data_IF_339801095582
#
_entry.id   IF_339801095582
#
_cell.length_a   1.000
_cell.length_b   1.000
_cell.length_c   1.000
_cell.angle_alpha   90.00
_cell.angle_beta   90.00
_cell.angle_gamma   90.00
#
_symmetry.space_group_name_H-M   'P 1'
#
loop_
_entity.id
_entity.type
_entity.pdbx_description
1 polymer ?
#
# COMPACT_ATOMS: atom_id res chain seq x y z
N UNK A 1 -10.50 6.94 12.86
CA UNK A 1 -11.05 5.48 13.22
C UNK A 1 -11.49 5.64 14.56
N UNK A 2 -12.22 4.52 15.50
CA UNK A 2 -12.57 4.10 16.68
C UNK A 2 -10.89 3.58 17.33
N UNK A 3 -10.77 3.80 18.69
CA UNK A 3 -9.59 3.79 19.40
C UNK A 3 -9.48 2.09 19.34
N UNK A 4 -10.23 1.08 19.47
CA UNK A 4 -11.22 -0.04 18.90
C UNK A 4 -10.04 -0.47 17.87
N UNK A 5 -10.27 0.00 16.93
CA UNK A 5 -10.11 -0.02 15.85
C UNK A 5 -8.34 -0.02 15.16
N UNK A 6 -8.10 1.10 15.85
CA UNK A 6 -6.69 1.35 15.86
C UNK A 6 -5.79 0.14 16.40
N UNK A 7 -6.16 -0.32 17.52
CA UNK A 7 -5.60 -1.30 18.52
C UNK A 7 -5.69 -2.85 17.81
N UNK A 8 -7.03 -3.15 17.60
CA UNK A 8 -6.93 -4.14 16.13
C UNK A 8 -5.89 -4.36 15.02
N UNK A 9 -5.82 -3.22 14.41
CA UNK A 9 -4.45 -2.89 13.52
C UNK A 9 -2.90 -3.78 14.09
N UNK A 10 -3.14 -2.93 15.24
CA UNK A 10 -1.69 -3.37 15.71
C UNK A 10 -1.44 -5.14 16.06
N UNK A 11 -2.70 -5.47 16.52
CA UNK A 11 -2.61 -6.99 16.73
C UNK A 11 -2.34 -7.62 15.08
N UNK A 12 -2.67 -7.20 14.23
CA UNK A 12 -2.79 -7.74 12.77
C UNK A 12 -1.45 -7.49 12.51
N UNK A 13 -0.46 -6.57 12.81
CA UNK A 13 0.56 -6.02 12.45
C UNK A 13 1.30 -6.75 13.27
N UNK A 14 1.24 -7.34 14.39
CA UNK A 14 2.41 -8.60 15.11
C UNK A 14 2.05 -9.77 14.30
N UNK A 15 0.58 -10.10 14.14
CA UNK A 15 0.71 -11.34 13.32
C UNK A 15 0.87 -12.01 12.21
N UNK A 16 1.07 -10.72 11.20
CA UNK A 16 1.69 -10.17 9.93
C UNK A 16 3.41 -10.61 10.10
N UNK A 17 3.82 -10.05 10.94
CA UNK A 17 5.72 -10.28 11.26
C UNK A 17 5.59 -11.40 12.08
N UNK A 18 4.81 -12.41 12.76
CA UNK A 18 4.86 -13.96 13.15
C UNK A 18 4.58 -14.42 12.06
N UNK A 19 4.37 -14.50 10.77
CA UNK A 19 3.89 -15.47 10.15
C UNK A 19 4.61 -14.53 8.66
N UNK A 20 5.72 -13.82 8.98
CA UNK A 20 6.52 -13.09 8.43
C UNK A 20 6.09 -12.79 6.77
N UNK A 21 4.90 -12.12 6.65
CA UNK A 21 4.60 -11.28 5.65
C UNK A 21 5.16 -10.02 5.51
N UNK A 22 6.44 -9.90 5.50
CA UNK A 22 7.22 -8.44 5.60
C UNK A 22 6.87 -7.25 4.72
N UNK A 23 6.06 -7.64 3.35
CA UNK A 23 5.65 -6.82 2.12
C UNK A 23 4.37 -6.52 2.79
N UNK A 24 3.50 -7.20 3.95
CA UNK A 24 2.16 -6.69 4.18
C UNK A 24 2.14 -6.23 4.86
N UNK A 25 3.47 -6.36 5.86
CA UNK A 25 3.44 -5.59 7.50
C UNK A 25 3.87 -4.48 6.73
N UNK A 26 4.53 -3.85 5.98
CA UNK A 26 5.11 -2.59 5.52
C UNK A 26 3.82 -1.66 5.02
N UNK A 27 2.86 -2.40 3.68
CA UNK A 27 1.92 -1.60 3.27
C UNK A 27 0.50 -1.28 4.73
N UNK A 28 0.79 -2.42 5.53
CA UNK A 28 -0.18 -1.48 6.72
C UNK A 28 0.46 -1.16 7.39
N UNK A 29 1.43 -0.51 7.63
CA UNK A 29 1.98 0.51 8.37
C UNK A 29 1.81 1.82 7.74
N UNK A 30 1.91 2.01 6.44
CA UNK A 30 1.90 3.07 5.97
C UNK A 30 0.27 3.58 5.41
N UNK A 31 -0.43 2.39 4.87
CA UNK A 31 -1.53 2.57 4.95
C UNK A 31 -2.49 3.44 5.59
N UNK A 32 -2.36 2.62 6.84
CA UNK A 32 -2.97 2.90 8.55
C UNK A 32 -2.36 4.45 9.05
N UNK A 33 -1.36 4.45 9.01
CA UNK A 33 -0.10 5.64 9.29
C UNK A 33 -0.26 5.68 10.75
N UNK A 34 -0.45 4.10 11.46
CA UNK A 34 -0.47 4.24 13.12
C UNK A 34 0.92 4.11 13.76
N UNK A 35 1.48 3.25 12.81
CA UNK A 35 3.04 2.42 13.13
C UNK A 35 4.33 3.17 11.95
N UNK A 36 5.36 3.99 12.71
CA UNK A 36 6.18 4.06 11.50
C UNK A 36 7.68 3.46 12.08
N UNK A 37 7.78 2.38 11.37
CA UNK A 37 9.10 1.48 11.48
C UNK A 37 10.46 1.90 11.02
N UNK A 38 11.11 2.09 11.92
CA UNK A 38 12.24 3.10 12.24
C UNK A 38 13.06 2.05 11.34
N UNK A 39 13.41 0.96 11.96
CA UNK A 39 14.13 -0.02 11.29
C UNK A 39 13.98 -0.36 9.77
N UNK A 40 13.47 -0.33 9.27
CA UNK A 40 12.17 -0.46 7.74
C UNK A 40 12.83 0.73 7.01
N UNK A 41 12.80 2.19 7.64
CA UNK A 41 12.89 3.02 6.57
C UNK A 41 14.47 3.07 7.13
N UNK A 42 15.31 3.13 7.93
CA UNK A 42 16.74 2.81 8.03
C UNK A 42 17.45 1.90 6.70
N UNK A 43 16.81 1.10 6.65
CA UNK A 43 16.92 -0.41 5.90
C UNK A 43 16.86 0.02 4.11
N UNK A 44 15.69 0.82 4.01
CA UNK A 44 15.18 1.43 2.69
C UNK A 44 16.31 2.30 2.19
N UNK A 45 16.93 3.22 3.05
CA UNK A 45 17.36 4.76 3.21
C UNK A 45 19.15 3.69 2.71
N UNK A 46 19.66 3.10 3.37
CA UNK A 46 20.76 2.63 3.34
C UNK A 46 20.69 1.96 1.83
N UNK A 47 19.90 1.09 1.52
CA UNK A 47 19.56 0.72 0.20
C UNK A 47 19.70 1.30 -0.85
N UNK A 48 19.17 2.55 -0.15
CA UNK A 48 18.57 3.72 -1.75
C UNK A 48 17.73 3.61 -2.32
N UNK A 49 16.69 2.57 -1.76
CA UNK A 49 15.49 2.55 -2.80
C UNK A 49 14.43 3.47 -2.65
N UNK A 50 15.08 4.80 -3.23
CA UNK A 50 14.56 6.67 -2.94
C UNK A 50 12.67 5.91 -3.30
N UNK A 51 12.36 5.36 -4.16
CA UNK A 51 10.83 5.58 -4.20
C UNK A 51 10.15 5.07 -3.40
N UNK A 52 10.70 3.75 -3.10
CA UNK A 52 9.97 3.36 -1.75
C UNK A 52 10.07 3.81 -0.35
N UNK A 53 10.89 4.47 -0.49
CA UNK A 53 11.31 5.51 0.92
C UNK A 53 10.21 6.56 0.95
N UNK A 54 10.12 7.67 -0.32
CA UNK A 54 9.18 8.26 -0.02
C UNK A 54 8.38 7.80 -0.31
N UNK A 55 7.74 7.09 -1.02
CA UNK A 55 5.89 5.88 -0.79
C UNK A 55 6.03 5.62 0.58
N UNK A 56 6.52 5.04 1.14
CA UNK A 56 6.25 4.66 2.70
C UNK A 56 6.35 5.74 3.17
N UNK A 57 6.97 7.36 3.63
CA UNK A 57 7.02 7.99 4.16
C UNK A 57 5.48 9.12 4.12
N UNK A 58 5.27 9.15 2.54
CA UNK A 58 3.56 9.62 2.02
C UNK A 58 2.64 8.88 2.89
N UNK A 59 2.76 7.98 3.52
CA UNK A 59 1.78 7.70 4.35
C UNK A 59 1.70 7.85 5.61
N UNK A 60 2.38 9.11 6.27
CA UNK A 60 2.35 10.10 7.57
C UNK A 60 2.59 10.95 7.21
N UNK A 61 3.50 11.82 6.24
CA UNK A 61 3.17 13.07 5.97
C UNK A 61 3.21 13.26 4.39
N UNK A 62 2.78 14.66 4.13
CA UNK A 62 3.27 15.51 2.98
C UNK A 62 4.32 16.43 2.74
N UNK A 63 5.38 16.36 1.93
CA UNK A 63 6.11 17.14 1.73
C UNK A 63 6.01 18.91 2.52
N UNK A 64 4.40 18.98 1.83
CA UNK A 64 4.08 20.65 2.49
C UNK A 64 3.67 20.75 3.97
N UNK A 65 3.84 19.37 4.73
CA UNK A 65 2.29 19.43 5.78
C UNK A 65 3.69 20.33 6.54
N UNK A 66 4.79 20.35 6.83
CA UNK A 66 5.86 21.01 8.15
C UNK A 66 6.91 21.14 7.97
N UNK A 67 7.86 21.98 8.20
CA UNK A 67 9.11 22.29 7.82
C UNK A 67 10.62 21.47 8.56
N UNK A 68 9.44 20.23 9.19
CA UNK A 68 10.32 19.10 9.81
C UNK A 68 10.14 17.88 8.19
N UNK A 69 8.95 17.98 7.68
CA UNK A 69 8.38 17.24 6.52
C UNK A 69 9.16 17.73 5.33
N UNK A 70 9.37 18.98 5.03
CA UNK A 70 10.01 19.46 3.96
C UNK A 70 11.16 19.42 3.86
N UNK A 71 11.85 19.14 5.30
CA UNK A 71 13.28 18.99 5.29
C UNK A 71 13.95 17.67 4.99
N UNK A 72 12.24 16.53 5.58
CA UNK A 72 13.34 15.35 4.89
C UNK A 72 13.21 15.18 3.59
N UNK A 73 11.61 15.25 2.98
CA UNK A 73 12.23 15.31 1.78
C UNK A 73 13.00 15.79 1.10
N UNK A 74 13.50 16.98 0.90
CA UNK A 74 14.20 17.76 0.48
C UNK A 74 15.88 16.82 0.62
N UNK A 75 16.36 16.08 1.91
CA UNK A 75 17.27 15.79 2.47
C UNK A 75 17.79 14.35 1.38
N UNK A 76 16.61 14.05 1.17
CA UNK A 76 16.46 12.21 0.55
C UNK A 76 16.27 12.48 -1.05
N UNK A 77 15.92 13.81 -1.66
CA UNK A 77 15.88 14.06 -3.30
C UNK A 77 16.85 14.71 -3.03
N UNK A 78 17.59 15.60 -2.64
CA UNK A 78 19.20 16.12 -2.69
C UNK A 78 20.16 14.62 -2.51
N UNK A 79 20.23 13.74 -1.88
CA UNK A 79 20.62 12.50 -1.72
C UNK A 79 20.81 11.47 -3.18
N UNK A 80 19.34 11.87 -3.27
CA UNK A 80 18.96 11.02 -4.46
C UNK A 80 19.64 11.72 -5.85
N UNK A 81 19.47 13.03 -5.59
CA UNK A 81 19.80 13.87 -7.63
C UNK A 81 21.99 13.49 -6.79
N UNK A 82 22.42 13.77 -5.77
CA UNK A 82 24.05 13.58 -5.80
C UNK A 82 24.42 12.34 -6.32
N UNK A 83 23.67 11.25 -6.04
CA UNK A 83 23.64 10.03 -6.32
C UNK A 83 24.33 9.81 -7.89
N UNK A 84 22.95 10.29 -8.62
CA UNK A 84 22.64 10.67 -9.89
C UNK A 84 24.23 11.05 -10.70
N UNK A 85 24.40 12.73 -9.98
CA UNK A 85 25.75 13.05 -10.66
C UNK A 85 27.23 12.28 -10.44
N UNK A 86 27.30 11.29 -8.82
CA UNK A 86 28.31 10.49 -8.92
C UNK A 86 28.30 9.75 -9.68
N UNK A 87 27.61 9.25 -10.57
CA UNK A 87 27.44 8.12 -11.64
C UNK A 87 27.16 8.70 -12.72
N UNK A 88 27.84 10.07 -12.68
CA UNK A 88 27.63 10.43 -14.47
C UNK A 88 26.63 10.37 -14.78
N UNK A 89 24.99 10.12 -14.69
CA UNK A 89 23.85 9.98 -15.47
C UNK A 89 22.98 11.48 -15.18
N UNK A 90 23.68 12.30 -15.92
CA UNK A 90 22.78 13.65 -16.04
C UNK A 90 21.97 14.14 -16.27
N UNK A 91 21.37 13.02 -17.49
CA UNK A 91 20.14 12.82 -17.55
C UNK A 91 19.29 12.94 -16.33
N UNK A 92 19.38 11.57 -15.54
CA UNK A 92 18.64 11.04 -14.53
C UNK A 92 18.63 12.31 -13.27
N UNK A 93 19.56 13.26 -13.80
CA UNK A 93 19.96 14.10 -12.45
C UNK A 93 19.07 15.25 -12.84
N UNK A 94 18.90 15.70 -13.97
CA UNK A 94 18.03 16.80 -14.23
C UNK A 94 17.01 16.58 -14.25
N UNK A 95 16.15 15.18 -14.67
CA UNK A 95 14.82 14.58 -14.37
C UNK A 95 14.62 14.57 -12.84
N UNK A 96 15.32 14.34 -11.62
CA UNK A 96 15.22 14.37 -10.29
C UNK A 96 15.11 15.81 -9.61
N UNK A 97 15.77 16.74 -10.89
CA UNK A 97 16.43 18.23 -10.38
C UNK A 97 14.36 18.79 -10.45
N UNK A 98 14.29 18.63 -11.43
CA UNK A 98 13.12 19.33 -12.47
C UNK A 98 11.71 18.51 -11.73
N UNK A 99 11.83 17.21 -11.61
CA UNK A 99 10.48 16.74 -10.76
C UNK A 99 10.30 16.42 -9.30
N UNK A 100 11.75 16.31 -8.65
CA UNK A 100 11.59 16.36 -7.01
C UNK A 100 11.51 17.42 -6.87
N UNK A 101 13.15 17.80 -6.68
CA UNK A 101 13.91 19.13 -6.14
C UNK A 101 12.94 20.59 -6.50
N UNK A 102 12.43 20.36 -7.75
CA UNK A 102 12.19 22.03 -8.05
C UNK A 102 10.80 22.45 -7.17
N UNK A 103 10.37 22.02 -6.56
CA UNK A 103 9.13 21.90 -5.00
C UNK A 103 9.43 23.25 -3.91
N UNK A 104 11.33 22.87 -3.91
CA UNK A 104 11.89 23.60 -3.01
C UNK A 104 11.82 24.93 -3.31
N UNK A 105 12.01 25.17 -4.32
CA UNK A 105 12.52 26.91 -5.80
C UNK A 105 11.54 27.87 -4.89
N UNK A 106 10.79 27.67 -4.77
CA UNK A 106 9.61 28.72 -3.50
C UNK A 106 9.80 28.89 -2.05
N UNK A 107 10.28 28.13 -1.66
CA UNK A 107 10.93 28.68 -0.34
C UNK A 107 12.21 28.56 -0.50
N UNK A 108 13.65 28.59 -1.05
CA UNK A 108 14.78 28.93 -1.30
C UNK A 108 15.25 28.59 -2.60
N UNK A 109 14.91 30.15 -3.30
CA UNK A 109 15.29 30.24 -5.11
C UNK A 109 16.93 29.99 -4.95
N UNK A 110 17.88 30.78 -3.88
CA UNK A 110 19.03 30.58 -3.92
C UNK A 110 19.77 29.63 -3.92
N UNK A 111 19.69 28.69 -2.85
CA UNK A 111 20.06 27.31 -2.33
C UNK A 111 19.60 26.43 -3.88
N UNK A 112 18.23 26.40 -4.39
CA UNK A 112 17.88 25.63 -5.68
C UNK A 112 19.14 26.25 -7.56
N UNK A 113 18.89 27.40 -7.40
CA UNK A 113 20.14 27.63 -8.23
C UNK A 113 21.68 27.22 -7.71
N UNK A 114 22.10 27.24 -6.50
CA UNK A 114 23.26 26.67 -6.36
C UNK A 114 23.13 25.19 -6.55
N UNK A 115 22.29 24.07 -6.30
CA UNK A 115 21.76 22.50 -6.49
C UNK A 115 22.36 22.24 -8.52
N UNK A 116 21.35 23.29 -8.64
CA UNK A 116 21.67 23.09 -10.40
C UNK A 116 22.74 23.82 -11.40
N UNK A 117 23.30 24.36 -10.53
CA UNK A 117 25.10 24.90 -10.99
C UNK A 117 25.77 23.58 -10.71
N UNK A 118 25.62 22.68 -9.50
CA UNK A 118 26.34 21.05 -9.97
C UNK A 118 26.43 20.41 -10.96
N UNK A 119 25.17 21.02 -11.41
CA UNK A 119 25.31 20.03 -13.00
C UNK A 119 26.76 20.54 -14.08
N UNK A 120 26.98 21.44 -13.68
CA UNK A 120 27.97 22.26 -14.65
C UNK A 120 29.43 21.87 -14.33
N UNK A 121 29.50 21.39 -13.09
CA UNK A 121 30.83 20.97 -12.25
C UNK A 121 31.13 19.70 -13.04
N UNK A 122 32.34 18.99 -13.05
CA UNK A 122 33.09 17.65 -13.37
C UNK A 122 32.75 16.63 -12.70
N UNK A 123 33.29 17.31 -11.09
CA UNK A 123 32.96 16.74 -9.89
C UNK A 123 32.48 17.09 -9.11
N UNK A 124 31.23 17.63 -8.56
CA UNK A 124 30.23 18.22 -7.75
C UNK A 124 31.12 18.17 -5.89
N UNK A 125 31.73 17.42 -6.18
CA UNK A 125 32.99 17.65 -4.75
C UNK A 125 33.68 18.75 -4.92
N UNK A 126 33.66 19.77 -5.96
CA UNK A 126 34.42 20.79 -6.25
C UNK A 126 34.00 22.40 -5.42
N UNK A 127 32.85 22.18 -5.45
CA UNK A 127 31.47 22.88 -4.58
C UNK A 127 32.14 22.66 -2.52
N UNK A 128 32.38 23.87 -2.20
CA UNK A 128 32.98 23.59 -0.90
C UNK A 128 32.05 23.12 -0.18
N UNK A 129 30.29 23.43 0.05
CA UNK A 129 29.64 22.77 0.66
C UNK A 129 29.89 21.28 0.65
N UNK A 130 29.89 20.80 -0.32
CA UNK A 130 30.11 19.11 -0.87
C UNK A 130 31.41 18.71 -0.61
N UNK A 131 32.14 19.30 -0.63
CA UNK A 131 34.19 18.81 -0.52
C UNK A 131 33.93 17.66 0.38
N UNK A 132 32.99 17.92 1.42
CA UNK A 132 32.85 16.75 2.56
C UNK A 132 32.59 15.03 2.04
N UNK A 133 31.59 14.94 0.93
CA UNK A 133 30.82 14.03 1.11
C UNK A 133 31.93 13.16 0.44
N UNK A 134 32.19 11.84 0.81
CA UNK A 134 32.93 10.56 0.61
C UNK A 134 32.64 9.94 -0.98
N UNK A 135 31.57 8.62 0.23
CA UNK A 135 31.56 7.39 -0.65
C UNK A 135 29.93 7.41 -0.59
N UNK A 136 29.18 6.65 -1.25
CA UNK A 136 27.87 6.58 -1.57
C UNK A 136 26.94 6.48 -0.08
N UNK A 137 27.90 5.36 0.27
CA UNK A 137 27.31 4.70 1.68
C UNK A 137 27.49 5.14 2.47
N UNK A 138 28.53 6.19 3.26
CA UNK A 138 28.86 6.79 4.09
C UNK A 138 27.81 8.20 4.23
N UNK A 139 27.71 8.70 2.59
CA UNK A 139 26.81 9.67 2.33
C UNK A 139 25.12 9.38 2.99
N UNK A 140 24.90 8.54 2.47
CA UNK A 140 23.48 7.57 2.89
C UNK A 140 23.41 7.82 4.84
N UNK A 141 24.14 6.85 5.31
CA UNK A 141 24.76 7.34 6.76
C UNK A 141 24.42 8.31 7.59
N UNK A 142 25.19 9.21 6.55
CA UNK A 142 25.11 10.55 7.45
C UNK A 142 23.73 11.18 7.36
N UNK A 143 23.38 11.07 6.36
CA UNK A 143 22.69 11.78 5.93
C UNK A 143 20.94 11.10 6.49
N UNK A 144 20.76 9.56 7.26
CA UNK A 144 20.48 9.27 8.01
C UNK A 144 20.34 9.51 9.18
N UNK A 145 21.33 9.64 10.03
CA UNK A 145 21.37 10.28 11.19
C UNK A 145 20.32 11.94 11.29
N UNK A 146 20.68 12.59 10.58
CA UNK A 146 19.75 13.66 10.33
C UNK A 146 18.56 13.34 10.21
N UNK A 147 18.00 12.41 9.37
CA UNK A 147 16.77 11.92 8.87
C UNK A 147 15.39 11.73 10.26
N UNK A 148 16.79 10.58 10.90
CA UNK A 148 15.89 9.96 12.50
C UNK A 148 15.57 11.12 13.22
N UNK A 149 16.84 12.77 13.58
CA UNK A 149 16.51 13.71 14.36
C UNK A 149 15.17 14.37 14.09
N UNK A 150 14.77 14.42 12.25
CA UNK A 150 13.81 15.10 11.86
C UNK A 150 12.85 14.47 12.00
N UNK A 151 12.68 13.15 11.76
CA UNK A 151 11.27 12.25 12.27
C UNK A 151 10.86 12.32 13.94
N UNK A 152 11.83 11.61 14.59
CA UNK A 152 11.77 12.07 16.10
C UNK A 152 11.30 13.56 16.32
N UNK A 153 11.32 14.47 15.89
CA UNK A 153 11.01 16.00 16.28
C UNK A 153 10.11 16.41 15.35
N UNK A 154 9.32 15.59 14.59
CA UNK A 154 8.44 15.75 13.99
C UNK A 154 6.70 15.53 14.29
N UNK A 155 6.03 16.36 14.51
CA UNK A 155 4.85 16.72 15.68
C UNK A 155 3.59 15.44 15.11
N UNK A 156 4.16 14.93 13.43
CA UNK A 156 3.45 13.83 12.85
C UNK A 156 3.42 12.38 13.15
N UNK A 157 4.89 12.04 13.82
CA UNK A 157 5.25 11.26 14.32
C UNK A 157 5.07 10.79 15.41
N UNK A 158 5.06 11.75 16.13
CA UNK A 158 4.61 11.54 17.88
C UNK A 158 3.49 10.17 18.00
N UNK A 159 3.94 9.63 18.73
CA UNK A 159 3.24 8.02 19.18
C UNK A 159 2.89 7.26 18.12
N UNK A 160 3.78 7.43 17.02
CA UNK A 160 3.90 6.84 15.96
C UNK A 160 4.69 5.68 16.02
N UNK A 161 6.43 6.03 16.70
CA UNK A 161 7.57 5.61 16.99
C UNK A 161 7.86 4.38 17.80
N UNK A 162 6.87 4.11 17.99
CA UNK A 162 7.18 2.91 18.94
C UNK A 162 6.05 1.76 19.50
N UNK A 163 6.64 0.87 19.19
CA UNK A 163 5.34 -0.77 18.79
C UNK A 163 5.05 -0.62 20.11
N UNK A 164 3.09 -0.55 20.19
CA UNK A 164 2.56 -1.02 21.75
C UNK A 164 3.15 -2.48 22.07
N UNK A 165 3.80 -2.63 23.53
CA UNK A 165 4.09 -4.01 24.24
C UNK A 165 3.26 -5.02 24.38
N UNK A 166 2.95 -6.16 23.62
CA UNK A 166 2.68 -7.24 23.43
C UNK A 166 2.59 -8.17 23.23
N UNK A 167 1.80 -8.96 24.75
CA UNK A 167 2.29 -10.30 24.44
C UNK A 167 2.25 -11.08 23.01
N UNK A 168 3.62 -12.00 22.65
CA UNK A 168 3.09 -13.12 21.63
C UNK A 168 1.89 -13.55 21.13
N UNK A 169 1.78 -13.88 20.33
CA UNK A 169 0.53 -14.39 19.44
C UNK A 169 -0.70 -13.63 20.14
N UNK A 170 -1.14 -12.22 20.47
CA UNK A 170 -2.13 -11.47 21.12
C UNK A 170 -3.28 -11.55 20.46
N UNK A 171 -3.36 -11.43 19.22
CA UNK A 171 -4.70 -11.72 18.54
C UNK A 171 -4.68 -13.10 17.84
N UNK A 172 -4.43 -14.17 18.12
CA UNK A 172 -4.17 -15.70 18.43
C UNK A 172 -4.91 -15.92 19.39
N UNK A 173 -4.18 -14.99 20.38
CA UNK A 173 -4.98 -15.55 22.00
C UNK A 173 -6.06 -14.87 22.40
N UNK A 174 -6.56 -13.83 21.10
CA UNK A 174 -8.31 -13.30 21.87
C UNK A 174 -9.35 -14.38 20.71
N UNK A 175 -8.37 -14.84 19.42
CA UNK A 175 -9.39 -15.18 18.72
C UNK A 175 -9.63 -16.93 19.35
N UNK A 176 -8.53 -17.64 20.44
CA UNK A 176 -9.37 -18.36 21.11
C UNK A 176 -9.73 -18.69 22.66
N UNK A 177 -9.50 -17.13 22.65
CA UNK A 177 -10.70 -16.76 24.27
C UNK A 177 -12.17 -16.66 23.41
N UNK A 178 -12.50 -16.38 22.28
CA UNK A 178 -13.85 -16.19 21.48
C UNK A 178 -14.01 -17.44 21.47
N UNK A 179 -13.75 -18.50 21.10
CA UNK A 179 -13.98 -19.43 20.32
C UNK A 179 -14.52 -20.39 21.75
N UNK A 180 -13.60 -20.35 23.00
CA UNK A 180 -13.94 -20.18 24.09
C UNK A 180 -15.27 -19.78 24.88
N UNK A 181 -14.94 -18.60 24.69
CA UNK A 181 -17.01 -18.50 24.68
C UNK A 181 -17.70 -18.52 24.26
N UNK A 182 -17.56 -19.36 22.67
CA UNK A 182 -19.04 -19.48 22.01
C UNK A 182 -19.00 -21.11 22.62
N UNK A 183 -18.01 -21.25 23.21
CA UNK A 183 -18.23 -22.94 23.18
C UNK A 183 -19.07 -23.01 24.53
N UNK A 184 -18.31 -22.45 25.33
CA UNK A 184 -19.71 -22.07 27.01
C UNK A 184 -21.35 -21.54 26.77
N UNK A 185 -21.75 -21.24 25.89
CA UNK A 185 -22.61 -20.83 25.31
C UNK A 185 -23.85 -22.03 24.62
N UNK A 186 -22.95 -22.99 24.62
CA UNK A 186 -23.48 -24.51 23.62
C UNK A 186 -24.31 -25.26 24.88
N UNK A 187 -25.59 -25.61 24.23
CA UNK A 187 -26.42 -25.99 25.32
C UNK A 187 -25.77 -27.80 25.83
N UNK A 188 -25.33 -28.50 24.85
CA UNK A 188 -24.51 -29.89 24.96
C UNK A 188 -22.82 -29.64 25.00
N UNK A 189 -22.32 -28.95 25.88
CA UNK A 189 -20.46 -28.77 25.89
C UNK A 189 -20.13 -30.17 25.52
N UNK A 190 -19.46 -30.46 24.55
CA UNK A 190 -18.51 -31.68 24.80
C UNK A 190 -17.02 -31.60 25.19
N UNK A 191 -16.28 -32.13 26.44
CA UNK A 191 -14.89 -31.78 27.27
C UNK A 191 -14.03 -31.56 25.54
N UNK A 192 -14.04 -32.35 24.71
CA UNK A 192 -13.36 -31.18 23.69
C UNK A 192 -13.84 -31.38 22.42
N UNK A 193 -14.36 -30.07 22.22
CA UNK A 193 -14.66 -29.59 21.11
C UNK A 193 -14.62 -29.52 19.83
N UNK A 194 -14.99 -30.08 18.38
CA UNK A 194 -14.60 -30.02 17.46
C UNK A 194 -14.83 -28.62 16.84
N UNK A 195 -13.54 -27.45 16.73
CA UNK A 195 -13.92 -26.29 16.26
C UNK A 195 -13.59 -26.62 14.80
N UNK A 196 -14.54 -25.78 13.85
CA UNK A 196 -14.66 -26.34 12.31
C UNK A 196 -14.14 -24.94 11.59
N UNK A 197 -14.43 -23.83 11.88
CA UNK A 197 -14.19 -22.69 11.33
C UNK A 197 -13.88 -21.14 13.01
N UNK A 198 -13.20 -20.66 12.25
CA UNK A 198 -13.87 -19.01 12.63
C UNK A 198 -15.00 -17.99 11.86
N UNK A 199 -15.42 -18.42 10.95
CA UNK A 199 -16.06 -17.59 9.73
C UNK A 199 -17.38 -17.67 10.42
N UNK A 200 -18.23 -18.74 11.30
CA UNK A 200 -19.13 -18.55 12.06
C UNK A 200 -18.99 -19.00 13.34
N UNK A 201 -19.82 -18.98 14.27
CA UNK A 201 -19.67 -19.10 15.61
C UNK A 201 -20.21 -20.77 16.16
N UNK A 202 -19.42 -21.30 16.50
CA UNK A 202 -19.03 -22.62 16.79
C UNK A 202 -20.54 -22.93 18.18
N UNK A 203 -20.89 -24.42 17.68
CA UNK A 203 -22.22 -24.99 18.18
C UNK A 203 -21.62 -25.92 18.21
N UNK A 204 -21.86 -27.30 19.74
CA UNK A 204 -22.26 -28.71 19.62
C UNK A 204 -23.50 -28.96 19.59
N UNK A 205 -23.28 -29.76 18.40
CA UNK A 205 -24.60 -30.72 17.58
C UNK A 205 -25.49 -31.17 19.18
N UNK A 206 -26.80 -31.46 18.37
CA UNK A 206 -27.66 -32.07 19.58
C UNK A 206 -27.38 -33.62 19.50
N UNK A 207 -26.78 -34.07 20.74
CA UNK A 207 -26.92 -35.65 20.75
C UNK A 207 -27.47 -36.33 20.45
N UNK A 208 -28.96 -36.23 19.18
CA UNK A 208 -28.93 -37.12 18.28
C UNK A 208 -29.16 -36.26 16.85
N UNK A 209 -27.76 -36.89 16.33
CA UNK A 209 -27.24 -37.21 15.09
C UNK A 209 -28.23 -38.68 14.74
N UNK A 210 -29.31 -38.93 13.96
CA UNK A 210 -29.27 -39.93 13.72
C UNK A 210 -28.75 -40.93 12.95
N UNK A 211 -28.61 -42.27 13.23
CA UNK A 211 -27.64 -42.96 12.54
C UNK A 211 -27.63 -43.07 11.44
N UNK A 212 -26.34 -43.06 11.02
CA UNK A 212 -25.42 -43.35 9.60
C UNK A 212 -26.29 -44.32 9.06
N UNK A 213 -27.14 -44.55 7.92
CA UNK A 213 -27.61 -46.06 7.26
C UNK A 213 -26.25 -46.90 7.14
N UNK A 214 -25.40 -47.63 8.19
CA UNK A 214 -24.62 -48.75 7.45
C UNK A 214 -24.80 -49.33 6.40
N UNK A 215 -24.30 -49.50 4.83
CA UNK A 215 -23.88 -49.84 3.93
C UNK A 215 -24.98 -51.51 4.08
N UNK A 216 -26.10 -51.91 3.95
CA UNK A 216 -26.93 -53.03 3.60
C UNK A 216 -26.20 -53.62 2.11
N UNK A 217 -25.23 -54.53 1.97
CA UNK A 217 -25.37 -55.34 0.98
C UNK A 217 -27.09 -55.98 -0.06
N UNK A 218 -27.43 -55.68 -1.01
CA UNK A 218 -28.12 -56.61 -2.06
C UNK A 218 -27.61 -57.65 -1.81
N UNK A 219 -28.75 -58.72 -2.02
CA UNK A 219 -29.15 -59.25 -3.59
C UNK A 219 -30.57 -59.93 -3.12
N UNK A 220 -31.45 -59.53 -4.43
CA UNK A 220 -32.28 -60.33 -5.13
C UNK A 220 -33.18 -61.21 -4.55
N UNK A 221 -34.46 -60.92 -4.73
CA UNK A 221 -35.59 -61.46 -5.23
C UNK A 221 -37.05 -61.18 -5.39
N UNK A 222 -38.09 -60.80 -6.60
CA UNK A 222 -39.06 -60.92 -6.87
C UNK A 222 -39.97 -59.95 -6.65
N UNK A 223 -40.59 -59.91 -8.13
CA UNK A 223 -42.11 -59.92 -7.95
C UNK A 223 -42.94 -58.13 -8.03
N UNK A 224 -43.70 -57.89 -8.89
CA UNK A 224 -44.55 -56.34 -9.27
C UNK A 224 -45.86 -57.10 -8.92
N UNK A 225 -46.70 -56.24 -8.83
CA UNK A 225 -47.15 -54.62 -9.16
C UNK A 225 -48.23 -53.66 -7.96
N UNK A 226 -48.05 -52.46 -8.44
CA UNK A 226 -49.24 -51.19 -8.32
C UNK A 226 -50.92 -51.23 -7.17
N UNK A 227 -51.43 -50.14 -7.84
CA UNK A 227 -51.05 -48.62 -7.96
C UNK A 227 -51.87 -47.84 -6.85
N UNK A 228 -51.61 -46.30 -7.10
CA UNK A 228 -52.85 -45.43 -6.52
C UNK A 228 -52.45 -44.41 -5.55
N UNK A 229 -52.63 -43.55 -5.12
CA UNK A 229 -53.22 -42.26 -5.75
C UNK A 229 -53.73 -40.58 -5.03
N UNK A 230 -53.25 -39.67 -5.82
CA UNK A 230 -53.60 -38.23 -4.91
C UNK A 230 -54.66 -38.00 -3.79
N UNK A 231 -54.80 -36.71 -3.58
CA UNK A 231 -53.98 -35.53 -2.53
C UNK A 231 -55.01 -35.14 -1.80
N UNK A 232 -54.13 -34.21 -1.16
CA UNK A 232 -54.03 -33.01 -0.70
C UNK A 232 -55.32 -32.47 0.36
N UNK A 233 -54.94 -31.12 1.19
CA UNK A 233 -55.78 -30.02 1.65
C UNK A 233 -56.40 -29.74 3.07
N UNK A 234 -56.25 -28.61 3.80
CA UNK A 234 -56.88 -28.44 4.65
C UNK A 234 -56.17 -27.38 5.77
N UNK A 235 -56.32 -25.88 5.21
CA UNK A 235 -55.88 -24.80 5.65
C UNK A 235 -56.92 -24.33 6.43
N UNK A 236 -57.09 -23.79 8.01
CA UNK A 236 -57.65 -22.64 8.52
C UNK A 236 -56.87 -22.43 10.25
N UNK A 237 -56.52 -21.17 10.14
CA UNK A 237 -56.47 -20.47 11.32
C UNK A 237 -58.02 -20.10 11.65
N UNK A 238 -57.69 -18.93 12.98
CA UNK A 238 -56.84 -18.71 14.28
C UNK A 238 -57.83 -18.67 15.21
N UNK A 239 -57.09 -18.24 16.29
CA UNK A 239 -57.54 -17.40 17.75
C UNK A 239 -56.69 -16.96 18.58
N UNK A 240 -57.06 -16.22 19.09
CA UNK A 240 -56.40 -15.23 20.17
C UNK A 240 -57.33 -15.10 21.19
N UNK A 241 -56.85 -15.00 22.49
CA UNK A 241 -57.46 -13.18 23.16
C UNK A 241 -56.13 -13.02 24.29
N UNK A 242 -56.08 -11.64 24.53
CA UNK A 242 -55.25 -11.15 25.37
C UNK A 242 -56.08 -10.53 26.53
N UNK A 243 -55.40 -9.76 27.09
CA UNK A 243 -54.55 -9.35 27.86
C UNK A 243 -53.99 -9.15 29.37
N UNK A 244 -53.15 -7.93 29.78
CA UNK A 244 -53.30 -7.07 30.96
C UNK A 244 -51.77 -7.04 32.43
N UNK A 245 -51.26 -6.30 32.45
CA UNK A 245 -50.16 -5.07 32.35
C UNK A 245 -48.97 -4.47 33.41
N UNK A 246 -48.52 -3.65 33.36
CA UNK A 246 -47.61 -3.30 33.98
C UNK A 246 -46.38 -3.49 33.90
N UNK A 247 -44.91 -2.30 34.09
CA UNK A 247 -44.65 -1.06 33.78
C UNK A 247 -43.19 -0.69 33.25
N UNK A 248 -43.15 0.48 32.77
CA UNK A 248 -41.31 0.89 32.45
C UNK A 248 -41.76 1.73 33.42
N UNK A 249 -39.82 1.75 34.12
CA UNK A 249 -39.09 3.19 34.46
C UNK A 249 -38.40 3.67 33.29
N UNK A 250 -39.10 5.08 33.66
CA UNK A 250 -38.11 5.84 32.91
C UNK A 250 -36.79 6.81 33.86
N UNK A 251 -35.84 7.30 32.99
CA UNK A 251 -34.60 8.05 33.66
C UNK A 251 -33.37 8.09 33.09
N UNK A 252 -32.66 8.93 32.45
CA UNK A 252 -31.64 9.75 32.35
C UNK A 252 -31.01 10.22 30.87
N UNK A 253 -31.64 11.52 31.14
CA UNK A 253 -31.09 12.40 30.18
C UNK A 253 -30.14 13.23 30.98
N UNK A 254 -28.83 13.34 30.30
CA UNK A 254 -28.00 14.17 30.57
C UNK A 254 -27.15 15.06 29.67
N UNK A 255 -27.40 16.06 29.31
CA UNK A 255 -26.68 17.30 28.75
C UNK A 255 -25.21 17.34 28.82
N UNK A 256 -24.26 18.16 27.92
CA UNK A 256 -22.89 18.45 28.07
C UNK A 256 -22.41 19.20 28.88
N UNK A 257 -21.38 19.48 29.44
CA UNK A 257 -21.09 20.54 30.18
C UNK A 257 -19.77 21.56 29.24
N UNK A 258 -20.41 22.60 28.50
CA UNK A 258 -19.36 23.78 28.39
C UNK A 258 -18.49 24.37 29.26
N UNK A 259 -17.23 24.59 29.08
CA UNK A 259 -16.26 25.45 29.83
C UNK A 259 -15.27 26.18 28.89
N UNK A 260 -14.75 27.03 28.97
CA UNK A 260 -14.40 28.19 27.95
C UNK A 260 -12.73 27.75 28.47
N UNK A 261 -12.17 28.69 27.16
CA UNK A 261 -10.56 28.76 26.91
C UNK A 261 -10.14 30.06 28.26
N UNK A 262 -8.39 29.61 28.21
CA UNK A 262 -7.74 31.39 28.33
C UNK A 262 -7.03 31.45 27.22
N UNK A 263 -6.95 32.66 26.59
CA UNK A 263 -6.01 33.40 25.41
C UNK A 263 -4.56 33.68 26.11
N UNK A 264 -3.25 33.25 25.59
CA UNK A 264 -2.52 33.73 25.98
C UNK A 264 -1.97 34.40 24.56
N UNK A 265 -1.29 35.73 24.82
CA UNK A 265 -1.00 36.76 23.13
C UNK A 265 0.87 36.01 23.40
N UNK A 266 1.17 36.17 21.70
CA UNK A 266 2.25 36.32 20.77
C UNK A 266 3.34 36.75 21.50
N UNK A 267 4.07 36.29 21.13
CA UNK A 267 5.76 36.44 21.27
C UNK A 267 6.54 35.85 20.34
N UNK A 268 6.98 37.49 19.68
CA UNK A 268 7.52 37.16 18.09
C UNK A 268 9.12 36.45 18.74
N UNK A 269 10.10 35.67 17.87
CA UNK A 269 11.41 35.06 17.97
C UNK A 269 11.48 35.19 16.76
N UNK A 270 12.65 35.65 16.16
CA UNK A 270 13.28 35.83 15.32
C UNK A 270 14.34 35.31 15.02
N UNK A 271 15.11 35.17 13.31
CA UNK A 271 16.02 34.58 12.68
C UNK A 271 17.44 35.11 13.65
N UNK A 272 18.14 33.89 14.11
CA UNK A 272 19.46 34.52 14.80
C UNK A 272 20.09 33.08 14.70
N UNK A 273 21.29 32.88 14.04
CA UNK A 273 22.45 31.98 14.35
C UNK A 273 23.10 32.87 15.44
N UNK A 274 23.69 31.60 15.92
CA UNK A 274 25.39 31.75 15.95
C UNK A 274 25.97 30.29 16.04
N UNK A 275 27.14 30.10 15.10
CA UNK A 275 28.54 29.85 15.65
C UNK A 275 28.71 28.36 16.35
N UNK A 276 29.58 27.96 16.05
CA UNK A 276 30.73 26.94 16.95
C UNK A 276 32.22 28.42 17.72
N UNK A 277 32.40 27.56 18.72
CA UNK A 277 34.46 27.62 19.10
C UNK A 277 34.41 26.11 19.09
N UNK A 278 36.00 25.99 18.37
CA UNK A 278 36.65 24.76 18.78
C UNK A 278 37.93 25.50 19.43
N UNK A 279 38.38 25.12 20.59
CA UNK A 279 39.71 25.29 20.98
C UNK A 279 39.92 23.72 22.37
N UNK A 280 40.85 22.90 22.07
CA UNK A 280 42.06 22.88 22.52
C UNK A 280 42.27 22.54 23.73
N UNK A 281 42.78 21.53 24.77
CA UNK A 281 43.78 21.45 25.31
C UNK A 281 44.06 20.17 26.04
N UNK A 282 45.13 19.09 26.14
CA UNK A 282 45.87 18.21 26.63
C UNK A 282 45.10 17.08 27.91
N UNK A 283 45.83 16.00 27.40
CA UNK A 283 45.91 15.35 28.56
C UNK A 283 46.66 15.40 29.60
N UNK A 284 46.26 14.36 30.80
CA UNK A 284 47.34 13.74 30.89
C UNK A 284 47.11 12.52 31.74
N UNK A 285 47.50 10.98 31.32
CA UNK A 285 48.24 10.06 31.98
C UNK A 285 47.05 9.29 33.31
N UNK A 286 47.33 7.70 32.76
CA UNK A 286 46.65 6.76 33.55
C UNK A 286 48.43 6.39 34.77
N UNK A 287 47.82 5.39 36.24
CA UNK A 287 48.81 4.42 35.67
C UNK A 287 47.92 2.97 36.85
N UNK A 288 47.99 1.56 36.26
CA UNK A 288 48.37 0.25 36.59
C UNK A 288 47.46 -0.58 37.35
N UNK A 289 47.28 -1.88 37.22
CA UNK A 289 48.09 -3.08 36.44
C UNK A 289 47.32 -4.25 36.95
N UNK A 290 47.55 -5.26 35.97
CA UNK A 290 47.92 -6.62 36.36
C UNK A 290 47.61 -7.81 34.88
N UNK A 291 48.51 -8.22 34.44
CA UNK A 291 48.31 -9.70 33.68
C UNK A 291 49.13 -10.50 34.12
N UNK A 292 49.26 -11.54 34.64
CA UNK A 292 50.01 -12.28 33.45
C UNK A 292 49.35 -14.16 32.60
N UNK A 293 49.92 -14.28 31.15
CA UNK A 293 50.56 -15.39 30.96
C UNK A 293 50.33 -16.71 30.57
N UNK A 294 49.90 -17.57 29.57
CA UNK A 294 51.37 -17.76 28.82
C UNK A 294 50.60 -18.82 27.66
N UNK A 295 50.77 -19.00 26.04
CA UNK A 295 51.64 -18.89 25.40
C UNK A 295 51.19 -20.50 24.70
N UNK A 296 51.24 -19.87 23.01
CA UNK A 296 51.83 -20.05 21.61
C UNK A 296 51.57 -21.98 21.65
N UNK A 297 51.90 -22.81 20.14
CA UNK A 297 51.18 -23.13 18.85
C UNK A 297 50.98 -23.65 18.50
N UNK A 298 50.28 -23.80 17.04
CA UNK A 298 51.36 -24.18 15.60
C UNK A 298 50.55 -25.09 14.56
N UNK A 299 50.21 -24.38 13.37
CA UNK A 299 49.75 -25.12 12.21
C UNK A 299 49.76 -24.08 11.18
N UNK A 300 50.81 -24.40 10.21
CA UNK A 300 50.91 -23.97 8.75
C UNK A 300 50.33 -24.42 7.29
N UNK A 301 50.33 -23.64 6.17
CA UNK A 301 49.85 -24.01 5.47
C UNK A 301 49.04 -22.95 4.16
N UNK A 302 50.22 -22.19 3.50
CA UNK A 302 49.81 -21.49 2.39
C UNK A 302 49.20 -22.08 1.36
N UNK A 303 48.64 -21.99 -0.10
CA UNK A 303 48.95 -21.79 -1.50
C UNK A 303 48.34 -21.40 -2.17
N UNK A 304 48.86 -20.72 -3.08
CA UNK A 304 48.96 -19.49 -3.91
C UNK A 304 48.33 -19.74 -5.74
N UNK A 305 47.19 -18.92 -6.19
CA UNK A 305 47.87 -18.48 -7.87
C UNK A 305 46.29 -18.47 -8.27
N UNK A 306 46.05 -17.58 -8.68
CA UNK A 306 46.01 -16.30 -10.20
C UNK A 306 45.78 -16.93 -11.34
N UNK A 307 44.89 -16.28 -11.63
CA UNK A 307 43.96 -15.81 -13.34
C UNK A 307 45.48 -16.15 -14.63
N UNK A 308 45.20 -15.81 -15.75
CA UNK A 308 44.06 -15.29 -16.54
C UNK A 308 43.03 -15.88 -17.78
N UNK A 309 42.07 -15.26 -18.62
CA UNK A 309 41.15 -15.13 -19.82
C UNK A 309 42.09 -15.47 -21.01
N UNK A 310 41.93 -15.20 -22.41
CA UNK A 310 40.15 -14.81 -23.44
C UNK A 310 40.19 -15.73 -24.79
N UNK A 311 39.24 -14.65 -25.12
CA UNK A 311 38.56 -15.15 -26.66
C UNK A 311 37.73 -16.26 -27.42
N UNK A 312 36.44 -16.34 -27.75
CA UNK A 312 36.53 -14.78 -28.48
C UNK A 312 35.12 -15.31 -29.98
N UNK A 313 34.37 -14.81 -30.77
CA UNK A 313 33.96 -14.71 -31.49
C UNK A 313 32.20 -14.66 -32.30
N UNK A 314 32.13 -13.69 -33.42
CA UNK A 314 30.93 -13.12 -33.65
C UNK A 314 30.39 -14.10 -34.99
N UNK A 315 28.90 -14.02 -35.05
CA UNK A 315 28.39 -14.25 -36.62
C UNK A 315 26.99 -13.14 -36.33
N UNK A 316 26.80 -12.36 -37.25
CA UNK A 316 25.22 -12.05 -38.19
C UNK A 316 25.15 -12.66 -39.56
N UNK A 317 23.40 -12.74 -39.22
CA UNK A 317 23.40 -13.18 -40.95
C UNK A 317 21.93 -12.44 -41.10
N UNK A 318 21.65 -11.70 -41.94
CA UNK A 318 20.22 -10.78 -42.33
C UNK A 318 19.47 -11.80 -43.31
N UNK A 319 17.94 -11.98 -43.03
CA UNK A 319 16.87 -11.33 -43.49
C UNK A 319 15.94 -12.39 -44.43
N UNK A 320 14.82 -12.68 -44.58
CA UNK A 320 13.78 -11.66 -45.09
C UNK A 320 12.28 -11.62 -44.32
N UNK A 321 11.90 -10.30 -44.75
CA UNK A 321 10.13 -10.08 -44.50
C UNK A 321 9.58 -10.96 -44.77
N UNK A 322 8.53 -11.34 -44.82
CA UNK A 322 6.99 -12.06 -45.48
C UNK A 322 6.07 -11.67 -44.08
N UNK A 323 4.91 -10.65 -44.30
CA UNK A 323 3.42 -10.64 -43.80
C UNK A 323 3.06 -11.61 -44.11
N UNK A 324 2.37 -12.20 -43.16
CA UNK A 324 1.12 -13.22 -43.14
C UNK A 324 0.83 -13.06 -41.97
N UNK A 325 -1.19 -13.32 -41.59
CA UNK A 325 -1.90 -12.90 -40.38
C UNK A 325 -1.87 -13.96 -39.25
N UNK A 326 -1.55 -13.34 -38.17
CA UNK A 326 -1.87 -14.47 -37.24
C UNK A 326 -2.91 -14.58 -37.06
N UNK A 327 -3.18 -15.51 -37.08
CA UNK A 327 -4.85 -16.49 -37.04
C UNK A 327 -4.99 -17.16 -35.64
N UNK A 328 -5.69 -16.39 -35.01
CA UNK A 328 -5.95 -17.31 -33.63
C UNK A 328 -6.65 -18.59 -33.42
N UNK A 329 -6.06 -19.37 -32.99
CA UNK A 329 -6.67 -20.86 -32.72
C UNK A 329 -7.52 -21.18 -32.33
N UNK A 330 -8.66 -21.03 -32.87
CA UNK A 330 -10.27 -21.50 -32.14
C UNK A 330 -10.47 -22.78 -31.75
N UNK A 331 -10.53 -23.17 -31.09
CA UNK A 331 -11.22 -24.23 -30.30
C UNK A 331 -10.47 -25.04 -28.49
N UNK A 332 -10.81 -24.11 -27.71
CA UNK A 332 -10.95 -24.99 -26.51
C UNK A 332 -12.58 -24.68 -26.47
N UNK A 333 -13.46 -25.66 -26.37
CA UNK A 333 -14.58 -26.05 -25.89
C UNK A 333 -14.93 -25.58 -24.61
N UNK A 334 -14.81 -24.31 -23.94
CA UNK A 334 -15.13 -23.85 -22.83
C UNK A 334 -16.62 -24.40 -22.08
N UNK A 335 -17.42 -24.30 -20.92
CA UNK A 335 -18.42 -25.21 -20.71
C UNK A 335 -19.00 -23.58 -20.66
N UNK A 336 -20.26 -23.33 -21.88
CA UNK A 336 -20.65 -22.24 -21.65
C UNK A 336 -22.19 -22.06 -20.75
N UNK A 337 -21.87 -22.24 -18.93
CA UNK A 337 -22.79 -21.96 -17.82
C UNK A 337 -22.07 -21.35 -16.73
N UNK A 338 -22.96 -20.74 -16.27
CA UNK A 338 -22.40 -19.82 -15.03
C UNK A 338 -21.76 -18.73 -14.77
N UNK A 339 -21.91 -17.98 -15.22
CA UNK A 339 -21.19 -16.45 -15.37
C UNK A 339 -22.32 -16.00 -14.31
N UNK A 340 -21.73 -15.57 -12.91
CA UNK A 340 -22.24 -15.05 -12.13
C UNK A 340 -23.60 -13.97 -12.27
N UNK A 341 -24.57 -14.02 -12.30
CA UNK A 341 -25.28 -13.22 -12.47
C UNK A 341 -25.48 -12.38 -11.13
N UNK A 342 -24.82 -12.51 -9.90
CA UNK A 342 -24.66 -11.77 -8.82
C UNK A 342 -24.20 -10.12 -9.05
N UNK A 343 -24.96 -8.90 -9.48
CA UNK A 343 -24.15 -7.60 -9.32
C UNK A 343 -23.21 -7.53 -8.20
N UNK A 344 -22.29 -7.72 -8.66
CA UNK A 344 -20.98 -6.79 -7.15
C UNK A 344 -21.24 -5.50 -6.99
N UNK A 345 -21.06 -4.49 -7.92
CA UNK A 345 -21.29 -3.37 -7.85
C UNK A 345 -22.44 -2.72 -9.12
N UNK A 346 -23.07 -1.41 -8.02
CA UNK A 346 -23.36 -0.09 -8.94
C UNK A 346 -22.53 0.31 -9.10
N UNK A 347 -22.35 1.16 -10.34
CA UNK A 347 -21.52 2.76 -10.02
C UNK A 347 -22.32 3.71 -11.14
N UNK A 348 -22.71 4.96 -10.20
CA UNK A 348 -23.22 5.43 -10.89
C UNK A 348 -22.48 7.09 -11.84
N UNK A 349 -22.01 6.43 -12.99
CA UNK A 349 -21.63 7.32 -13.94
C UNK A 349 -22.69 8.76 -14.47
N UNK A 350 -23.74 8.93 -14.33
CA UNK A 350 -24.37 10.18 -14.51
C UNK A 350 -24.34 10.19 -16.02
N UNK A 351 -23.41 9.74 -16.96
CA UNK A 351 -23.76 9.92 -18.53
C UNK A 351 -23.96 8.35 -18.67
N UNK A 352 -24.16 7.94 -20.15
CA UNK A 352 -24.31 6.85 -20.70
C UNK A 352 -23.05 6.61 -21.24
N UNK A 353 -22.24 5.16 -20.61
CA UNK A 353 -21.05 4.55 -20.72
C UNK A 353 -21.18 3.83 -22.14
N UNK A 354 -20.33 4.31 -22.77
CA UNK A 354 -20.28 3.48 -24.30
C UNK A 354 -19.09 2.71 -24.82
N UNK A 355 -18.10 2.83 -23.67
CA UNK A 355 -16.57 1.54 -23.52
C UNK A 355 -16.00 1.72 -22.18
N UNK A 356 -15.70 0.39 -21.83
CA UNK A 356 -14.94 0.69 -20.67
C UNK A 356 -13.88 -0.35 -20.77
N UNK A 357 -13.06 -0.27 -19.74
CA UNK A 357 -11.57 -1.13 -19.68
C UNK A 357 -11.26 -1.42 -18.51
N UNK A 358 -10.29 -2.37 -17.82
CA UNK A 358 -10.35 -2.77 -16.45
C UNK A 358 -8.59 -2.52 -16.36
N UNK A 359 -8.07 -2.03 -15.51
CA UNK A 359 -6.50 -1.50 -15.78
C UNK A 359 -5.92 -3.84 -15.60
N UNK A 360 -5.36 -3.77 -16.60
CA UNK A 360 -4.40 -4.57 -16.35
C UNK A 360 -3.55 -5.48 -15.25
N UNK A 361 -2.95 -4.68 -14.89
CA UNK A 361 -2.49 -4.78 -13.19
C UNK A 361 -3.49 -4.91 -12.24
N UNK A 362 -4.25 -3.76 -11.69
CA UNK A 362 -5.07 -3.35 -11.05
C UNK A 362 -6.66 -3.82 -11.09
N UNK A 363 -7.11 -4.65 -11.08
CA UNK A 363 -8.63 -4.75 -11.63
C UNK A 363 -9.80 -4.11 -10.57
N UNK A 364 -9.47 -3.49 -9.62
CA UNK A 364 -9.78 -2.88 -9.27
C UNK A 364 -10.13 -1.15 -9.94
N UNK A 365 -9.38 -0.71 -10.99
CA UNK A 365 -9.52 0.08 -11.48
C UNK A 365 -10.34 -0.20 -12.76
N UNK A 366 -10.86 0.95 -13.02
CA UNK A 366 -12.17 1.08 -14.33
C UNK A 366 -12.26 2.24 -15.07
N UNK A 367 -12.13 2.01 -16.36
CA UNK A 367 -12.05 3.25 -17.07
C UNK A 367 -12.70 3.19 -17.93
N UNK A 368 -14.16 4.45 -17.97
CA UNK A 368 -15.32 4.78 -18.85
C UNK A 368 -15.33 5.41 -19.34
N UNK A 369 -15.69 5.70 -21.07
CA UNK A 369 -15.83 6.22 -21.64
C UNK A 369 -17.51 6.63 -22.17
N UNK A 370 -17.98 7.64 -22.22
CA UNK A 370 -19.12 8.09 -21.85
C UNK A 370 -19.60 8.52 -23.42
N UNK A 371 -21.42 8.47 -23.99
CA UNK A 371 -21.58 9.01 -24.85
C UNK A 371 -21.33 10.61 -25.60
N UNK A 372 -20.88 11.54 -24.25
CA UNK A 372 -20.69 12.80 -24.14
C UNK A 372 -19.65 13.26 -23.85
N UNK A 373 -18.09 12.56 -24.27
CA UNK A 373 -16.88 12.59 -24.14
C UNK A 373 -16.24 12.75 -22.77
N UNK A 374 -17.05 12.17 -22.08
CA UNK A 374 -16.69 12.05 -20.45
C UNK A 374 -15.57 10.69 -20.46
N UNK A 375 -14.15 10.87 -19.60
CA UNK A 375 -13.50 9.59 -19.09
C UNK A 375 -13.68 10.04 -17.87
N UNK A 376 -14.06 8.86 -17.18
CA UNK A 376 -14.05 8.37 -15.94
C UNK A 376 -13.30 7.52 -15.46
N UNK A 377 -12.36 7.12 -14.45
CA UNK A 377 -11.57 6.92 -13.76
C UNK A 377 -12.17 6.25 -12.33
N UNK A 378 -12.56 4.92 -12.24
CA UNK A 378 -13.70 4.13 -11.02
C UNK A 378 -12.60 3.35 -10.43
N UNK A 379 -12.29 3.42 -8.81
CA UNK A 379 -12.34 2.56 -8.07
C UNK A 379 -13.29 2.06 -7.52
N UNK A 380 -13.56 0.64 -8.48
CA UNK A 380 -14.75 -0.34 -8.28
C UNK A 380 -14.73 -0.89 -6.71
N UNK A 381 -13.53 -0.58 -5.71
CA UNK A 381 -13.51 -1.49 -4.70
C UNK A 381 -14.11 -0.49 -3.73
N UNK A 382 -13.78 0.45 -3.77
CA UNK A 382 -14.23 1.68 -2.84
C UNK A 382 -15.64 2.57 -3.48
N UNK A 383 -15.95 2.39 -4.70
CA UNK A 383 -17.26 3.08 -5.30
C UNK A 383 -16.82 4.29 -5.51
N UNK A 384 -15.64 4.70 -5.33
CA UNK A 384 -14.59 6.08 -5.72
C UNK A 384 -14.66 6.77 -7.03
N UNK A 385 -14.63 7.70 -7.97
CA UNK A 385 -14.58 8.30 -8.84
C UNK A 385 -13.52 9.04 -8.61
N UNK A 386 -12.26 8.03 -9.57
CA UNK A 386 -11.20 8.42 -8.68
C UNK A 386 -10.61 10.14 -9.96
N UNK A 387 -11.42 10.56 -11.32
CA UNK A 387 -10.97 11.02 -12.07
C UNK A 387 -11.77 10.88 -13.42
N UNK A 388 -12.49 12.27 -13.12
CA UNK A 388 -13.23 13.21 -14.23
C UNK A 388 -12.47 13.93 -15.55
N UNK A 389 -12.34 13.42 -17.07
CA UNK A 389 -12.04 14.28 -17.92
C UNK A 389 -12.87 14.28 -18.76
N UNK A 390 -12.87 15.68 -19.22
CA UNK A 390 -14.12 16.06 -19.86
C UNK A 390 -13.22 15.89 -21.80
N UNK A 391 -13.85 15.67 -22.31
CA UNK A 391 -13.49 15.71 -23.67
C UNK A 391 -13.41 17.55 -24.32
N UNK A 392 -12.10 17.53 -24.83
CA UNK A 392 -11.81 19.02 -25.00
C UNK A 392 -10.73 19.06 -26.25
N UNK A 393 -11.75 19.38 -27.97
CA UNK A 393 -10.80 19.16 -28.89
C UNK A 393 -9.59 20.60 -28.52
N UNK A 394 -8.12 19.99 -28.03
CA UNK A 394 -7.23 21.50 -28.37
C UNK A 394 -6.95 21.80 -29.51
N UNK A 395 -7.07 23.35 -29.64
CA UNK A 395 -7.02 24.27 -30.83
C UNK A 395 -7.99 23.95 -32.35
N UNK A 396 -8.80 23.92 -31.83
CA UNK A 396 -9.77 23.54 -32.88
C UNK A 396 -9.32 24.73 -33.97
N UNK A 397 -9.48 26.05 -33.89
CA UNK A 397 -9.18 26.64 -35.28
C UNK A 397 -8.19 26.32 -36.13
N UNK A 398 -7.10 24.51 -35.94
CA UNK A 398 -6.58 24.18 -36.80
C UNK A 398 -6.98 22.80 -37.51
N UNK A 399 -8.21 22.43 -37.09
CA UNK A 399 -8.64 21.54 -37.02
C UNK A 399 -9.43 22.11 -38.90
N UNK A 400 -9.45 20.99 -39.68
CA UNK A 400 -10.21 21.06 -41.13
C UNK A 400 -11.66 21.35 -40.63
N UNK A 401 -12.21 22.69 -41.94
CA UNK A 401 -13.12 23.08 -41.77
C UNK A 401 -14.26 22.42 -41.77
N UNK A 402 -14.50 21.14 -42.31
CA UNK A 402 -15.37 20.24 -41.69
C UNK A 402 -15.75 19.58 -40.71
N UNK A 403 -14.36 19.20 -39.96
CA UNK A 403 -14.42 18.93 -38.45
C UNK A 403 -14.94 20.32 -37.71
N UNK A 404 -14.77 21.02 -38.03
CA UNK A 404 -14.91 22.62 -37.39
C UNK A 404 -16.77 22.56 -37.03
N UNK A 405 -17.02 22.34 -38.60
CA UNK A 405 -18.69 22.80 -38.79
C UNK A 405 -19.41 21.48 -38.47
N UNK A 406 -18.95 20.15 -37.92
CA UNK A 406 -19.51 18.79 -37.55
C UNK A 406 -19.19 19.18 -36.04
N UNK A 407 -18.34 19.99 -35.49
CA UNK A 407 -18.39 19.94 -33.72
C UNK A 407 -19.51 21.21 -33.52
N UNK A 408 -19.67 22.23 -34.76
CA UNK A 408 -21.36 23.39 -34.46
C UNK A 408 -21.99 22.66 -34.38
N UNK A 409 -22.54 21.33 -35.07
CA UNK A 409 -23.64 20.47 -35.08
C UNK A 409 -24.01 19.86 -34.54
N UNK A 410 -22.93 19.06 -33.90
CA UNK A 410 -23.07 18.35 -32.86
C UNK A 410 -22.08 18.54 -32.06
N UNK A 411 -21.81 19.46 -31.09
CA UNK A 411 -20.76 19.64 -29.35
C UNK A 411 -20.71 18.37 -28.90
N UNK A 412 -21.51 16.64 -29.26
CA UNK A 412 -21.13 15.71 -28.27
C UNK A 412 -20.50 14.82 -28.93
N UNK A 413 -19.31 14.63 -28.60
CA UNK A 413 -18.16 13.71 -28.81
C UNK A 413 -18.13 12.66 -28.32
N UNK A 414 -18.17 11.55 -28.68
CA UNK A 414 -18.76 10.05 -27.69
C UNK A 414 -17.37 9.58 -27.77
N UNK A 415 -16.84 8.48 -26.60
CA UNK A 415 -15.79 7.82 -26.94
C UNK A 415 -16.20 6.68 -27.10
N UNK A 416 -16.05 5.81 -28.03
CA UNK A 416 -16.55 4.65 -28.64
C UNK A 416 -15.59 3.71 -28.43
N UNK A 417 -14.35 3.86 -27.94
CA UNK A 417 -13.33 2.94 -27.84
C UNK A 417 -12.76 3.42 -25.98
N UNK A 418 -12.25 2.82 -25.62
CA UNK A 418 -10.92 3.59 -24.39
C UNK A 418 -10.31 2.24 -24.24
N UNK A 419 -9.16 1.99 -23.95
CA UNK A 419 -8.13 0.94 -23.65
C UNK A 419 -6.91 1.31 -23.04
N UNK A 420 -6.64 0.78 -21.75
CA UNK A 420 -5.21 0.65 -21.47
C UNK A 420 -4.22 0.08 -22.29
N UNK A 421 -3.29 1.04 -22.18
CA UNK A 421 -2.02 -0.01 -22.33
C UNK A 421 -1.77 -1.33 -21.77
N UNK A 422 -1.02 -1.95 -22.56
CA UNK A 422 -0.68 -3.65 -21.73
C UNK A 422 0.53 -3.17 -20.44
N UNK A 423 0.87 -2.68 -19.90
CA UNK A 423 1.64 -1.97 -18.82
C UNK A 423 0.59 -1.00 -17.92
N UNK A 424 -0.27 -0.91 -18.73
CA UNK A 424 -1.18 0.22 -17.82
C UNK A 424 -0.82 1.52 -17.50
N UNK A 425 0.11 2.18 -17.79
CA UNK A 425 0.99 3.44 -17.89
C UNK A 425 -0.16 4.28 -18.86
N UNK A 426 -0.63 4.13 -19.26
CA UNK A 426 -1.46 4.95 -20.26
C UNK A 426 -2.66 4.46 -20.99
N UNK A 427 -3.32 5.21 -20.91
CA UNK A 427 -4.63 4.93 -21.78
C UNK A 427 -4.98 5.55 -23.37
N UNK A 428 -5.52 4.64 -24.04
CA UNK A 428 -6.26 5.69 -25.56
C UNK A 428 -7.33 5.44 -25.41
N UNK A 429 -7.95 6.67 -26.52
CA UNK A 429 -9.59 6.75 -26.57
C UNK A 429 -9.38 6.94 -28.25
N UNK A 430 -10.56 6.40 -28.80
CA UNK A 430 -11.29 6.99 -30.23
C UNK A 430 -12.61 7.13 -29.86
N UNK A 431 -12.75 8.52 -30.39
CA UNK A 431 -13.89 9.30 -30.08
C UNK A 431 -14.76 9.20 -31.34
#
# INVERSE_FOLDING_TARGET
MSSLSRELVFLILQFLDEEKFKETVHKLEQESGFYFNMKYFEDEVINGNWDEVERYLGGFTKVDDNRYSMKIFFEIRKQKYLEALDKHDRSKAVEILVKDLKVFASFNEELFKEITQLLTLENFRENEQLSKYGDTKSARAIMLVELKKLIEANPLFRDKLQFPNLKSSRLRTLINQSLNWQHQLCKNPRPNPDIKTLFVDHSCGQPNGARAPSPANNPLLGSIPKPGGFPQLGAHGPFQPAPTPVAPLAGWMSNPPAVTHPAVSGGAIGFGTPTNPAAMLKHPRTPSAANPSMDYPSGDSDHVSKRPRPVGLSEEVNLPVNMMPVTYPQSHSYPQDDFHKAVARTLSQGSAPMSMDFHPVQQTLLLVGTNVGDIGLWDVGTKERLVVRNFKVWELGKCSMALQAALVKDPTVSVNRIIWSPDGTLFGKMS
#
